data_IF_273616438355
#
_entry.id   IF_273616438355
#
_cell.length_a   1.000
_cell.length_b   1.000
_cell.length_c   1.000
_cell.angle_alpha   90.00
_cell.angle_beta   90.00
_cell.angle_gamma   90.00
#
_symmetry.space_group_name_H-M   'P 1'
#
loop_
_entity.id
_entity.type
_entity.pdbx_description
1 polymer ?
#
# COMPACT_ATOMS: atom_id res chain seq x y z
N UNK A 1 -29.09 4.23 17.75
CA UNK A 1 -28.68 5.67 16.96
C UNK A 1 -27.57 4.92 16.61
N UNK A 2 -28.19 4.40 14.66
CA UNK A 2 -27.43 4.06 13.52
C UNK A 2 -26.66 5.71 13.04
N UNK A 3 -25.39 6.28 13.60
CA UNK A 3 -24.96 7.12 12.70
C UNK A 3 -24.72 6.60 11.19
N UNK A 4 -25.32 7.63 10.93
CA UNK A 4 -25.02 7.96 9.21
C UNK A 4 -23.57 7.16 8.79
N UNK A 5 -23.45 6.15 7.91
CA UNK A 5 -22.34 5.84 7.60
C UNK A 5 -21.34 6.77 6.14
N UNK A 6 -20.24 7.10 7.09
CA UNK A 6 -19.58 7.89 5.94
C UNK A 6 -19.32 7.43 4.58
N UNK A 7 -19.90 7.64 3.98
CA UNK A 7 -20.10 6.69 2.64
C UNK A 7 -19.52 7.49 1.34
N UNK A 8 -18.41 6.72 0.63
CA UNK A 8 -17.58 7.05 -0.86
C UNK A 8 -18.33 5.45 -1.77
N UNK A 9 -18.80 6.49 -3.08
CA UNK A 9 -18.97 5.49 -3.85
C UNK A 9 -18.05 4.85 -4.18
N UNK A 10 -18.01 3.61 -4.38
CA UNK A 10 -16.93 2.84 -4.87
C UNK A 10 -16.99 2.47 -6.20
N UNK A 11 -16.26 3.01 -7.38
CA UNK A 11 -15.89 2.72 -8.47
C UNK A 11 -15.77 1.49 -9.22
N UNK A 12 -15.48 0.15 -8.04
CA UNK A 12 -15.18 -0.95 -8.87
C UNK A 12 -16.42 -2.29 -8.61
N UNK A 13 -17.53 -1.70 -7.60
CA UNK A 13 -18.08 -2.44 -7.62
C UNK A 13 -19.53 -1.72 -8.10
N UNK A 14 -20.27 -2.92 -9.09
CA UNK A 14 -21.53 -2.62 -10.51
C UNK A 14 -22.98 -3.02 -8.59
N UNK A 15 -24.28 -2.32 -8.83
CA UNK A 15 -25.09 -1.83 -8.31
C UNK A 15 -26.07 -3.32 -7.84
N UNK A 16 -25.58 -4.69 -8.61
CA UNK A 16 -26.20 -5.95 -8.71
C UNK A 16 -25.60 -7.05 -8.15
N UNK A 17 -24.03 -6.44 -7.36
CA UNK A 17 -23.53 -7.50 -6.83
C UNK A 17 -23.17 -7.27 -5.42
N UNK A 18 -24.15 -8.19 -4.84
CA UNK A 18 -24.28 -8.73 -2.84
C UNK A 18 -22.49 -8.73 -2.75
N UNK A 19 -21.70 -8.17 -3.11
CA UNK A 19 -20.32 -8.25 -2.69
C UNK A 19 -20.00 -7.61 -1.63
N UNK A 20 -19.73 -7.98 -0.81
CA UNK A 20 -19.05 -8.22 0.48
C UNK A 20 -17.25 -7.19 0.29
N UNK A 21 -17.83 -5.73 -0.17
CA UNK A 21 -16.59 -4.99 0.13
C UNK A 21 -15.67 -4.55 1.50
N UNK A 22 -14.59 -4.46 1.34
CA UNK A 22 -13.67 -3.87 2.42
C UNK A 22 -14.05 -2.11 2.96
N UNK A 23 -13.92 -1.71 3.71
CA UNK A 23 -14.02 -0.31 3.69
C UNK A 23 -12.80 0.32 3.12
N UNK A 24 -13.21 0.92 2.51
CA UNK A 24 -12.06 1.71 1.46
C UNK A 24 -12.62 3.25 0.84
N UNK A 25 -12.16 4.18 0.79
CA UNK A 25 -12.71 5.70 0.22
C UNK A 25 -11.49 5.85 -0.74
N UNK A 26 -11.91 5.98 -1.89
CA UNK A 26 -11.20 6.50 -3.39
C UNK A 26 -11.16 8.05 -3.29
N UNK A 27 -9.92 8.65 -3.62
CA UNK A 27 -9.72 10.22 -3.46
C UNK A 27 -8.48 10.09 -4.47
N UNK A 28 -9.11 11.42 -5.23
CA UNK A 28 -8.09 11.62 -6.58
C UNK A 28 -7.65 13.58 -6.20
N UNK A 29 -6.53 13.09 -6.17
CA UNK A 29 -6.15 14.51 -6.05
C UNK A 29 -5.42 14.96 -7.35
N UNK A 30 -5.32 16.33 -7.52
CA UNK A 30 -3.96 16.63 -8.54
C UNK A 30 -2.76 17.47 -7.93
N UNK A 31 -2.01 17.14 -8.47
CA UNK A 31 -0.61 18.52 -8.07
C UNK A 31 0.14 18.69 -9.19
N UNK A 32 -0.07 19.64 -9.49
CA UNK A 32 0.79 20.79 -10.49
C UNK A 32 2.58 20.53 -9.59
N UNK A 33 3.22 20.07 -10.85
CA UNK A 33 4.85 19.55 -10.71
C UNK A 33 5.78 20.38 -11.27
N UNK A 34 5.10 21.61 -12.22
CA UNK A 34 5.55 22.89 -12.35
C UNK A 34 6.35 22.69 -14.51
N UNK A 35 6.37 22.76 -14.96
CA UNK A 35 6.67 22.72 -16.57
C UNK A 35 5.80 22.09 -17.30
N UNK A 36 4.07 22.43 -17.03
CA UNK A 36 3.31 22.02 -17.56
C UNK A 36 2.92 20.26 -17.22
N UNK A 37 3.93 19.41 -16.21
CA UNK A 37 3.61 18.64 -16.04
C UNK A 37 2.62 18.44 -14.78
N UNK A 38 1.21 17.89 -14.74
CA UNK A 38 -0.02 17.42 -14.02
C UNK A 38 0.56 16.22 -13.87
N UNK A 39 0.68 15.80 -12.17
CA UNK A 39 0.33 14.78 -11.74
C UNK A 39 -1.24 14.41 -11.25
N UNK A 40 -2.16 13.37 -11.57
CA UNK A 40 -2.92 13.09 -11.11
C UNK A 40 -3.17 11.57 -10.27
N UNK A 41 -3.38 11.52 -8.94
CA UNK A 41 -3.43 10.08 -8.16
C UNK A 41 -4.33 9.78 -7.39
N UNK A 42 -4.79 8.26 -7.50
CA UNK A 42 -5.89 8.06 -7.12
C UNK A 42 -5.40 7.72 -5.67
N UNK A 43 -5.96 7.93 -4.11
CA UNK A 43 -5.27 7.68 -2.85
C UNK A 43 -6.52 6.99 -2.51
N UNK A 44 -5.84 6.27 -1.06
CA UNK A 44 -7.09 5.86 -0.20
C UNK A 44 -7.23 5.88 0.79
N UNK A 45 -8.40 6.08 1.77
CA UNK A 45 -8.33 5.82 3.25
C UNK A 45 -8.82 4.72 3.53
N UNK A 46 -8.59 4.01 4.68
CA UNK A 46 -9.02 2.84 5.11
C UNK A 46 -10.22 2.97 6.03
N UNK A 47 -10.02 4.11 6.81
CA UNK A 47 -11.29 4.51 7.58
C UNK A 47 -11.55 5.87 8.04
N UNK A 48 -12.65 5.98 9.19
CA UNK A 48 -13.10 7.32 9.55
C UNK A 48 -13.35 7.50 10.93
N UNK A 49 -12.67 8.34 12.04
CA UNK A 49 -12.89 8.39 13.68
C UNK A 49 -13.23 10.16 13.34
N UNK A 50 -13.88 10.48 14.56
CA UNK A 50 -14.01 11.09 15.32
C UNK A 50 -13.46 12.02 16.17
N UNK A 51 -12.53 13.11 15.80
CA UNK A 51 -11.79 13.90 16.62
C UNK A 51 -12.21 14.53 17.90
N UNK A 52 -10.98 14.96 18.58
CA UNK A 52 -11.59 15.52 19.77
C UNK A 52 -12.15 16.33 19.68
N UNK A 53 -12.68 17.27 18.82
CA UNK A 53 -13.59 18.58 18.81
C UNK A 53 -14.63 18.16 17.92
N UNK A 54 -14.81 17.46 17.76
CA UNK A 54 -16.12 16.54 16.84
C UNK A 54 -16.05 15.91 15.50
N UNK A 55 -14.92 16.77 14.96
CA UNK A 55 -14.22 16.44 13.43
C UNK A 55 -13.90 15.38 12.58
N UNK A 56 -14.72 15.10 11.64
CA UNK A 56 -14.01 13.94 10.79
C UNK A 56 -12.66 13.63 10.47
N UNK A 57 -11.90 12.87 10.93
CA UNK A 57 -10.81 12.53 10.90
C UNK A 57 -10.27 11.22 9.94
N UNK A 58 -9.33 11.48 8.93
CA UNK A 58 -9.19 9.89 7.79
C UNK A 58 -8.36 9.48 8.44
N UNK A 59 -8.31 8.07 8.38
CA UNK A 59 -6.99 7.44 8.55
C UNK A 59 -6.68 6.54 7.45
N UNK A 60 -5.42 5.93 7.75
CA UNK A 60 -4.60 4.68 6.97
C UNK A 60 -4.30 3.79 8.26
N UNK A 61 -4.46 2.62 7.87
CA UNK A 61 -4.58 1.21 9.06
C UNK A 61 -3.85 0.30 8.44
N UNK A 62 -2.83 0.12 8.93
CA UNK A 62 -1.58 -0.86 7.90
C UNK A 62 -1.19 -1.92 9.65
N UNK A 63 -0.82 -2.74 8.99
CA UNK A 63 -0.42 -3.59 10.07
C UNK A 63 1.61 -4.46 10.21
N UNK A 64 1.71 -3.87 11.02
CA UNK A 64 3.05 -4.71 11.61
C UNK A 64 2.83 -6.19 11.88
N UNK A 65 3.79 -7.04 11.93
CA UNK A 65 3.84 -8.43 11.68
C UNK A 65 5.11 -9.13 12.36
N UNK A 66 4.67 -9.83 13.38
CA UNK A 66 6.48 -10.49 14.05
C UNK A 66 5.62 -12.15 13.39
N UNK A 67 6.57 -12.74 12.98
CA UNK A 67 7.08 -14.55 12.74
C UNK A 67 7.52 -14.62 14.01
N UNK A 68 8.64 -14.82 13.79
CA UNK A 68 9.79 -15.21 15.17
C UNK A 68 10.56 -14.92 15.80
N UNK A 69 10.63 -13.93 17.12
CA UNK A 69 11.24 -12.99 17.41
C UNK A 69 12.51 -13.25 17.63
N UNK A 70 13.31 -14.46 17.70
CA UNK A 70 15.04 -15.13 17.42
C UNK A 70 15.11 -14.77 16.47
N UNK A 71 14.79 -14.53 15.21
CA UNK A 71 15.56 -14.11 13.52
C UNK A 71 14.85 -12.63 13.33
N UNK A 72 13.45 -12.21 13.66
CA UNK A 72 13.25 -10.74 13.50
C UNK A 72 13.50 -9.67 14.27
N UNK A 73 14.82 -9.57 14.89
CA UNK A 73 15.51 -8.63 15.18
C UNK A 73 15.76 -8.99 17.41
N UNK A 74 15.86 -9.89 17.41
CA UNK A 74 15.54 -10.14 18.99
C UNK A 74 14.62 -9.44 19.18
N UNK A 75 13.95 -9.08 19.61
CA UNK A 75 12.71 -8.41 20.31
C UNK A 75 11.43 -9.04 20.46
N UNK A 76 11.17 -9.63 21.20
CA UNK A 76 9.96 -10.31 21.96
C UNK A 76 8.85 -9.11 21.96
N UNK A 77 7.60 -9.12 20.89
CA UNK A 77 6.54 -7.93 21.33
C UNK A 77 5.81 -7.94 22.23
N UNK A 78 5.28 -9.39 22.75
CA UNK A 78 4.57 -9.69 23.68
C UNK A 78 5.42 -9.21 24.89
N UNK A 79 6.61 -9.15 25.28
CA UNK A 79 7.22 -8.68 26.42
C UNK A 79 7.44 -7.01 26.39
N UNK A 80 8.13 -6.54 25.18
CA UNK A 80 8.23 -5.13 25.18
C UNK A 80 7.41 -4.25 24.43
N UNK A 81 6.58 -4.66 23.78
CA UNK A 81 5.31 -3.45 23.31
C UNK A 81 4.46 -2.29 24.54
N UNK A 82 4.69 -3.02 26.15
CA UNK A 82 4.43 -2.57 26.90
C UNK A 82 5.38 -1.15 27.24
N UNK A 83 6.49 -2.06 27.59
CA UNK A 83 7.74 -1.26 28.50
C UNK A 83 8.25 -0.84 27.50
N UNK A 84 8.65 -0.77 26.50
CA UNK A 84 9.65 -0.51 25.18
C UNK A 84 9.54 -0.26 23.88
N UNK A 85 7.95 0.50 23.49
CA UNK A 85 7.29 0.15 22.82
C UNK A 85 8.23 1.22 21.67
N UNK A 86 9.16 2.49 21.80
CA UNK A 86 10.04 3.03 20.41
C UNK A 86 11.16 1.91 20.17
N UNK A 87 11.61 0.86 21.33
CA UNK A 87 12.50 -0.11 20.65
C UNK A 87 11.96 -1.00 19.47
N UNK A 88 10.81 -1.51 19.77
CA UNK A 88 10.12 -2.46 19.03
C UNK A 88 9.79 -1.23 17.70
N UNK A 89 9.31 -0.22 18.02
CA UNK A 89 9.48 0.49 16.75
C UNK A 89 10.44 0.77 16.11
N UNK A 90 11.61 0.92 16.36
CA UNK A 90 13.17 1.33 16.07
C UNK A 90 13.08 -0.15 14.69
N UNK A 91 13.10 -1.54 15.76
CA UNK A 91 13.57 -2.42 14.82
C UNK A 91 12.40 -2.80 13.97
N UNK A 92 11.90 -2.06 13.88
CA UNK A 92 10.59 -2.37 12.61
C UNK A 92 11.07 -1.38 11.75
N UNK A 93 11.53 -0.01 11.93
CA UNK A 93 12.38 0.82 11.00
C UNK A 93 13.30 0.31 10.33
N UNK A 94 14.16 -0.28 10.95
CA UNK A 94 15.72 -0.90 10.58
C UNK A 94 15.13 -1.98 9.99
N UNK A 95 14.06 -2.83 9.97
CA UNK A 95 14.14 -4.54 9.04
C UNK A 95 13.16 -3.60 8.11
N UNK A 96 12.44 -2.85 8.02
CA UNK A 96 11.37 -2.88 6.90
C UNK A 96 10.89 -1.37 7.06
N UNK A 97 12.11 0.05 6.70
CA UNK A 97 12.51 0.93 6.07
C UNK A 97 11.71 0.96 4.68
N UNK A 98 12.14 0.32 3.66
CA UNK A 98 10.99 0.40 2.55
C UNK A 98 9.55 0.32 2.96
N UNK A 99 8.96 -0.57 3.46
CA UNK A 99 7.61 -0.98 3.90
C UNK A 99 7.00 -0.21 4.36
N UNK A 100 7.46 0.60 5.61
CA UNK A 100 7.21 1.84 6.23
C UNK A 100 7.21 3.28 5.50
N UNK A 101 8.70 3.41 5.14
CA UNK A 101 8.14 4.67 4.10
C UNK A 101 7.17 4.39 2.78
N UNK A 102 6.49 3.52 2.05
CA UNK A 102 5.82 3.56 1.81
C UNK A 102 4.40 4.10 1.61
N UNK A 103 4.04 3.15 2.79
CA UNK A 103 2.87 3.19 3.79
C UNK A 103 2.87 4.91 4.32
N UNK A 104 3.37 5.64 4.95
CA UNK A 104 3.90 6.63 4.99
C UNK A 104 3.78 7.79 3.88
N UNK A 105 4.42 7.89 2.80
CA UNK A 105 3.97 7.98 1.64
C UNK A 105 2.68 8.03 1.52
N UNK A 106 1.90 7.02 0.94
CA UNK A 106 0.36 6.69 0.81
C UNK A 106 -0.52 7.57 1.67
N UNK A 107 -0.12 7.70 2.88
CA UNK A 107 -1.07 8.42 4.03
C UNK A 107 -0.88 10.04 3.59
N UNK A 108 0.28 10.61 3.54
CA UNK A 108 0.53 11.99 3.32
C UNK A 108 -0.36 12.01 2.25
N UNK A 109 0.15 11.53 1.02
CA UNK A 109 -0.83 12.07 -0.25
C UNK A 109 -2.13 11.49 -0.43
N UNK A 110 -2.51 11.01 0.54
CA UNK A 110 -3.73 10.74 0.74
C UNK A 110 -4.62 12.13 1.79
N UNK A 111 -3.52 12.72 2.13
CA UNK A 111 -4.02 13.75 3.08
C UNK A 111 -4.74 12.88 4.67
N UNK A 112 -4.58 12.06 5.21
CA UNK A 112 -4.83 10.90 6.29
C UNK A 112 -4.38 12.21 7.13
N UNK A 113 -5.22 12.65 8.40
CA UNK A 113 -4.83 13.00 9.68
C UNK A 113 -4.15 11.95 10.35
N UNK A 114 -4.23 11.05 10.31
CA UNK A 114 -3.68 9.27 11.04
C UNK A 114 -3.34 8.51 10.39
N UNK A 115 -1.99 7.62 10.80
CA UNK A 115 -1.56 6.64 10.37
C UNK A 115 -1.45 5.52 11.71
N UNK A 116 -2.36 4.40 11.39
CA UNK A 116 -2.60 3.82 12.67
C UNK A 116 -2.09 2.74 12.22
N UNK A 117 -1.05 1.60 13.05
CA UNK A 117 -0.31 0.36 13.13
C UNK A 117 -1.12 -0.33 14.31
N UNK A 118 -1.46 -2.12 13.64
CA UNK A 118 -1.63 -2.45 14.21
C UNK A 118 -0.24 -3.83 14.77
N UNK A 119 0.13 -4.11 15.87
CA UNK A 119 1.12 -4.97 16.00
C UNK A 119 0.32 -6.66 15.99
N UNK A 120 0.46 -7.00 14.95
CA UNK A 120 0.19 -8.61 14.88
C UNK A 120 1.36 -9.93 14.82
N UNK A 121 1.44 -10.63 16.36
CA UNK A 121 2.11 -11.74 16.10
C UNK A 121 1.65 -12.89 16.29
N UNK A 122 2.11 -14.30 15.32
CA UNK A 122 1.87 -15.56 15.39
C UNK A 122 1.44 -15.88 16.91
N UNK A 123 0.68 -16.55 16.90
CA UNK A 123 0.42 -17.42 18.50
C UNK A 123 1.47 -18.43 18.54
N UNK A 124 1.81 -19.02 17.75
CA UNK A 124 3.01 -19.38 18.00
C UNK A 124 4.12 -19.62 16.68
N UNK A 125 5.60 -19.30 16.93
CA UNK A 125 6.28 -19.08 15.78
C UNK A 125 5.77 -19.99 14.35
N UNK A 126 5.97 -21.25 14.76
CA UNK A 126 6.05 -22.11 13.51
C UNK A 126 4.38 -22.19 13.35
N UNK A 127 3.71 -21.86 13.53
CA UNK A 127 2.17 -21.98 13.01
C UNK A 127 1.67 -20.28 12.51
N UNK A 128 1.78 -20.43 10.83
CA UNK A 128 1.26 -19.15 10.20
C UNK A 128 0.11 -18.77 10.03
N UNK A 129 -0.99 -20.08 10.92
CA UNK A 129 -2.34 -19.93 10.51
C UNK A 129 -2.62 -18.55 11.31
N UNK A 130 -2.59 -19.11 13.15
CA UNK A 130 -3.12 -18.20 14.03
C UNK A 130 -2.40 -16.74 14.31
N UNK A 131 -3.11 -16.10 14.73
CA UNK A 131 -2.29 -14.46 14.99
C UNK A 131 -2.80 -13.81 16.13
N UNK A 132 -2.56 -13.13 16.88
CA UNK A 132 -2.77 -12.33 17.73
C UNK A 132 -2.67 -10.76 17.43
N UNK A 133 -3.56 -9.82 18.06
CA UNK A 133 -3.09 -8.43 17.75
C UNK A 133 -2.71 -8.43 19.59
N UNK A 134 -1.94 -7.96 19.40
CA UNK A 134 -0.77 -7.50 20.71
C UNK A 134 -1.45 -5.98 21.08
N UNK A 135 -1.77 -5.37 19.92
CA UNK A 135 -2.29 -3.75 20.15
C UNK A 135 -1.62 -2.76 18.81
N UNK A 136 -2.39 -0.93 19.41
CA UNK A 136 -2.22 -0.35 18.38
C UNK A 136 -1.40 0.65 18.43
N UNK A 137 -0.67 1.44 17.64
CA UNK A 137 -0.16 2.57 17.85
C UNK A 137 -0.63 3.36 16.85
N UNK A 138 -0.60 5.44 16.78
CA UNK A 138 -1.20 6.03 15.99
C UNK A 138 -0.30 6.54 15.56
N UNK A 139 -0.19 8.01 14.51
CA UNK A 139 0.72 8.83 14.56
C UNK A 139 -0.12 9.72 13.31
N UNK A 140 0.46 10.73 13.59
CA UNK A 140 0.11 12.11 12.47
C UNK A 140 1.59 11.81 11.30
N UNK A 141 0.75 11.57 9.81
CA UNK A 141 2.08 10.96 8.85
C UNK A 141 3.28 12.21 8.72
N UNK A 142 2.72 13.38 9.10
CA UNK A 142 3.87 14.31 8.93
C UNK A 142 4.81 14.17 10.18
N UNK A 143 4.63 13.73 11.44
CA UNK A 143 5.73 13.80 12.17
C UNK A 143 6.02 12.05 11.96
N UNK A 144 5.56 11.39 11.52
CA UNK A 144 6.45 9.97 11.48
C UNK A 144 6.95 9.56 10.11
N UNK A 145 6.47 10.89 9.22
CA UNK A 145 7.72 10.94 8.42
C UNK A 145 8.74 11.73 8.63
N UNK A 146 8.95 12.54 9.75
CA UNK A 146 9.72 13.01 9.99
C UNK A 146 10.94 12.20 11.11
N UNK A 147 10.24 11.41 11.56
CA UNK A 147 10.75 10.22 12.57
C UNK A 147 11.77 8.89 11.65
N UNK A 148 11.35 8.61 10.51
CA UNK A 148 11.83 7.97 9.56
C UNK A 148 12.54 8.48 8.66
N UNK A 149 12.95 9.79 8.80
CA UNK A 149 13.78 10.32 8.22
C UNK A 149 13.35 10.46 6.31
N UNK A 150 11.73 10.68 5.97
CA UNK A 150 11.39 10.66 4.79
C UNK A 150 11.23 11.98 4.50
N UNK A 151 11.95 12.35 3.79
CA UNK A 151 11.71 13.65 2.90
C UNK A 151 11.22 13.72 1.59
N UNK A 152 10.01 14.42 1.54
CA UNK A 152 8.88 14.32 0.33
C UNK A 152 9.43 15.49 -0.54
N UNK A 153 10.35 16.45 -0.14
CA UNK A 153 10.73 17.09 -1.07
C UNK A 153 11.86 15.93 -2.36
N UNK A 154 12.57 15.04 -1.66
CA UNK A 154 13.63 13.97 -2.21
C UNK A 154 12.46 13.30 -2.96
N UNK A 155 11.55 12.92 -2.57
CA UNK A 155 10.96 12.06 -3.20
C UNK A 155 9.82 12.38 -4.33
N UNK A 156 9.33 14.02 -4.20
CA UNK A 156 8.62 14.58 -5.50
C UNK A 156 9.91 14.39 -6.73
N UNK A 157 11.40 15.01 -6.20
CA UNK A 157 12.34 15.25 -7.47
C UNK A 157 12.60 13.97 -7.83
N UNK A 158 12.81 12.84 -7.12
CA UNK A 158 13.04 11.63 -7.67
C UNK A 158 11.47 10.96 -8.51
N UNK A 159 10.51 11.51 -8.51
CA UNK A 159 9.29 11.13 -9.15
C UNK A 159 9.64 11.95 -10.30
N UNK A 160 9.68 13.54 -10.07
CA UNK A 160 10.17 14.16 -11.23
C UNK A 160 11.20 13.69 -12.33
N UNK A 161 12.47 13.63 -11.46
CA UNK A 161 13.56 13.11 -12.99
C UNK A 161 12.91 12.03 -13.62
N UNK A 162 12.47 11.03 -13.28
CA UNK A 162 11.80 9.45 -13.57
C UNK A 162 10.90 10.26 -14.75
N UNK A 163 9.82 10.62 -14.61
CA UNK A 163 8.29 11.23 -15.54
C UNK A 163 9.32 12.19 -16.67
N UNK A 164 10.51 13.27 -16.13
CA UNK A 164 11.25 13.78 -17.06
C UNK A 164 11.84 13.31 -18.29
N UNK A 165 12.45 12.23 -17.76
CA UNK A 165 13.07 10.97 -18.16
C UNK A 165 11.73 10.02 -19.14
N UNK A 166 11.08 9.70 -19.31
CA UNK A 166 9.74 9.08 -19.67
C UNK A 166 9.07 10.27 -20.88
N UNK A 167 9.24 11.26 -20.46
CA UNK A 167 8.39 12.22 -21.14
C UNK A 167 9.35 12.70 -22.45
N UNK A 168 10.76 12.21 -22.23
CA UNK A 168 11.57 11.81 -23.69
C UNK A 168 11.50 10.69 -24.77
N UNK A 169 11.16 9.56 -23.79
CA UNK A 169 11.07 8.88 -25.04
C UNK A 169 9.44 8.56 -25.91
N UNK A 170 9.69 7.97 -26.78
CA UNK A 170 8.92 7.68 -27.91
C UNK A 170 7.69 7.08 -27.58
N UNK A 171 6.69 7.49 -27.66
CA UNK A 171 5.53 6.42 -27.71
C UNK A 171 5.70 4.90 -27.92
N UNK A 172 4.68 4.28 -26.11
CA UNK A 172 5.10 2.45 -26.01
C UNK A 172 4.88 2.19 -24.64
N UNK A 173 5.33 1.23 -24.33
CA UNK A 173 4.92 0.35 -23.22
C UNK A 173 6.39 0.45 -22.49
N UNK A 174 6.74 0.45 -21.54
CA UNK A 174 8.12 0.56 -20.88
C UNK A 174 8.07 -0.24 -19.31
N UNK A 175 9.19 -0.61 -18.87
CA UNK A 175 9.02 -1.57 -17.82
C UNK A 175 9.96 -0.68 -16.69
N UNK A 176 10.05 0.03 -15.50
CA UNK A 176 10.53 0.17 -14.67
C UNK A 176 11.37 -1.19 -13.65
N UNK A 177 12.36 -1.38 -13.43
CA UNK A 177 12.73 -2.33 -12.37
C UNK A 177 14.07 -2.28 -11.42
N UNK A 178 13.93 -2.90 -10.62
CA UNK A 178 15.07 -2.80 -9.33
C UNK A 178 15.79 -3.25 -9.91
N UNK A 179 17.15 -3.76 -10.04
CA UNK A 179 17.83 -4.59 -9.99
C UNK A 179 17.76 -5.45 -8.92
N UNK A 180 17.74 -6.91 -8.59
CA UNK A 180 18.12 -7.50 -7.73
C UNK A 180 19.09 -7.61 -6.44
N UNK A 181 20.27 -7.53 -7.03
CA UNK A 181 21.52 -7.41 -6.66
C UNK A 181 21.80 -6.13 -6.71
N UNK A 182 21.57 -5.04 -7.38
CA UNK A 182 22.37 -3.80 -7.44
C UNK A 182 21.65 -2.86 -6.74
N UNK A 183 21.98 -1.88 -6.36
CA UNK A 183 21.59 -0.59 -6.11
C UNK A 183 20.79 0.63 -7.43
N UNK A 184 20.44 -0.23 -8.31
CA UNK A 184 20.11 0.69 -9.65
C UNK A 184 18.54 0.37 -9.97
N UNK A 185 18.29 1.31 -10.55
CA UNK A 185 16.64 1.01 -11.21
C UNK A 185 16.82 1.29 -12.44
N UNK A 186 16.75 0.59 -13.34
CA UNK A 186 16.74 0.21 -15.04
C UNK A 186 15.61 0.17 -15.32
N UNK A 187 15.31 1.04 -17.12
CA UNK A 187 14.01 2.02 -17.60
C UNK A 187 14.26 0.91 -19.46
N UNK A 188 13.27 -0.21 -19.16
CA UNK A 188 13.31 -1.20 -20.16
C UNK A 188 12.53 -0.32 -21.08
N UNK A 189 12.63 -0.49 -22.35
CA UNK A 189 11.67 -0.38 -23.70
C UNK A 189 11.00 -1.61 -23.81
N UNK A 190 10.21 -2.09 -23.83
CA UNK A 190 9.27 -3.22 -23.91
C UNK A 190 8.44 -3.45 -24.83
N UNK A 191 8.24 -4.85 -25.93
CA UNK A 191 7.21 -4.97 -26.96
C UNK A 191 5.50 -4.24 -26.13
N UNK A 192 4.97 -3.74 -26.75
CA UNK A 192 3.42 -3.52 -26.87
C UNK A 192 2.45 -5.01 -26.52
N UNK A 193 3.22 -6.12 -26.99
CA UNK A 193 2.00 -6.93 -26.91
C UNK A 193 2.92 -7.98 -25.11
N UNK A 194 3.36 -7.31 -24.30
CA UNK A 194 4.34 -8.07 -23.46
C UNK A 194 3.19 -8.05 -22.41
N UNK A 195 2.61 -7.34 -21.90
CA UNK A 195 1.49 -7.40 -20.65
C UNK A 195 0.14 -7.83 -20.87
N UNK A 196 -0.17 -7.74 -22.61
CA UNK A 196 -1.09 -8.69 -22.93
C UNK A 196 -1.83 -10.06 -22.51
N UNK A 197 -2.56 -11.00 -22.03
CA UNK A 197 -3.09 -11.82 -21.83
C UNK A 197 -3.37 -12.23 -23.65
N UNK A 198 -2.94 -12.95 -23.75
CA UNK A 198 -3.66 -14.17 -25.10
C UNK A 198 -5.03 -14.39 -24.48
N UNK A 199 -6.24 -13.87 -24.76
CA UNK A 199 -7.42 -14.32 -24.36
C UNK A 199 -8.25 -15.23 -25.59
N UNK A 200 -7.09 -16.24 -26.16
CA UNK A 200 -7.68 -16.92 -27.43
C UNK A 200 -7.47 -18.48 -27.28
N UNK A 201 -6.98 -19.28 -25.76
CA UNK A 201 -6.85 -20.47 -25.49
C UNK A 201 -8.24 -20.98 -25.32
N UNK A 202 -9.26 -20.59 -25.51
CA UNK A 202 -10.95 -20.66 -25.39
C UNK A 202 -11.76 -21.28 -26.22
N UNK A 203 -10.67 -21.93 -27.27
CA UNK A 203 -11.83 -22.75 -28.84
C UNK A 203 -12.44 -24.06 -27.83
N UNK A 204 -13.50 -23.97 -27.90
CA UNK A 204 -14.48 -24.92 -27.90
C UNK A 204 -13.70 -26.41 -28.41
N UNK A 205 -14.01 -27.39 -27.71
CA UNK A 205 -13.86 -28.74 -27.79
C UNK A 205 -15.32 -29.23 -28.21
N UNK A 206 -15.16 -28.96 -29.79
CA UNK A 206 -16.69 -29.09 -30.21
C UNK A 206 -16.43 -30.89 -29.86
N UNK A 207 -17.18 -31.96 -28.80
CA UNK A 207 -17.57 -33.61 -29.27
C UNK A 207 -17.98 -33.58 -30.18
N UNK A 208 -16.95 -33.75 -31.19
CA UNK A 208 -17.64 -34.69 -32.07
C UNK A 208 -17.89 -36.19 -31.86
N UNK A 209 -19.46 -36.24 -31.73
CA UNK A 209 -20.17 -37.15 -31.40
C UNK A 209 -20.07 -38.12 -32.84
N UNK A 210 -18.86 -39.30 -32.69
CA UNK A 210 -18.99 -40.25 -33.91
C UNK A 210 -19.83 -41.35 -33.39
N UNK A 211 -20.93 -41.68 -33.87
CA UNK A 211 -21.75 -42.99 -33.54
C UNK A 211 -21.07 -43.74 -34.96
N UNK A 212 -20.34 -44.78 -34.98
CA UNK A 212 -19.79 -45.85 -35.43
C UNK A 212 -20.09 -47.13 -35.07
N UNK A 213 -21.09 -47.74 -35.08
CA UNK A 213 -21.32 -48.90 -34.97
C UNK A 213 -20.45 -50.52 -34.60
#
# INVERSE_FOLDING_TARGET
MGDEKFNFENPFVQDDEEVEVASVAYKYRKFDLGDGVVLVVRYEHDAVTVGPNGETQFMNIKALNEWDPRYSGGIDWRQKLDVQRGAVLANELKNNSCKLAKWTVSALLAGSDQLKFGYVSRVHFSDTTKHAILGTQQFKPKEFADQINLNMDNAWGILRYIIDTCMKLDEGKYLILKDPNKATLLLYDIPDNTFETDDEDGSEEEEEDNERF
#
